data_IF_965940101584
#
_entry.id   IF_965940101584
#
_cell.length_a   1.000
_cell.length_b   1.000
_cell.length_c   1.000
_cell.angle_alpha   90.00
_cell.angle_beta   90.00
_cell.angle_gamma   90.00
#
_symmetry.space_group_name_H-M   'P 1'
#
loop_
_entity.id
_entity.type
_entity.pdbx_description
1 polymer ?
#
# COMPACT_ATOMS: atom_id res chain seq x y z
N UNK A 1 -30.73 12.18 17.02
CA UNK A 1 -29.88 10.62 16.10
C UNK A 1 -28.72 11.51 15.67
N UNK A 2 -28.67 12.51 14.87
CA UNK A 2 -27.52 12.90 14.26
C UNK A 2 -26.32 13.28 14.62
N UNK A 3 -26.44 14.50 15.85
CA UNK A 3 -25.71 14.69 16.51
C UNK A 3 -25.08 13.27 17.37
N UNK A 4 -25.64 12.83 17.99
CA UNK A 4 -25.02 11.38 18.35
C UNK A 4 -24.21 10.64 17.37
N UNK A 5 -24.59 10.32 16.23
CA UNK A 5 -23.73 9.88 15.04
C UNK A 5 -22.51 10.83 14.96
N UNK A 6 -22.97 11.75 14.60
CA UNK A 6 -22.13 12.98 14.25
C UNK A 6 -20.25 13.20 15.75
N UNK A 7 -20.79 12.92 17.27
CA UNK A 7 -20.09 13.12 18.28
C UNK A 7 -19.13 11.38 18.19
N UNK A 8 -20.37 10.18 17.97
CA UNK A 8 -19.64 9.04 17.96
C UNK A 8 -18.09 8.89 16.74
N UNK A 9 -18.80 9.65 15.76
CA UNK A 9 -17.72 9.83 14.82
C UNK A 9 -16.65 10.64 15.19
N UNK A 10 -16.66 11.78 15.76
CA UNK A 10 -15.42 12.58 16.06
C UNK A 10 -14.86 12.21 17.23
N UNK A 11 -15.42 11.23 17.82
CA UNK A 11 -14.37 10.63 18.82
C UNK A 11 -13.76 9.49 18.40
N UNK A 12 -13.68 8.71 17.33
CA UNK A 12 -13.83 7.45 17.00
C UNK A 12 -12.14 8.37 15.91
N UNK A 13 -12.42 9.13 15.33
CA UNK A 13 -11.66 9.93 14.37
C UNK A 13 -10.77 10.04 15.37
N UNK A 14 -10.93 11.27 16.44
CA UNK A 14 -10.20 11.70 17.22
C UNK A 14 -8.54 10.30 17.89
N UNK A 15 -9.27 9.50 18.02
CA UNK A 15 -8.31 8.26 18.73
C UNK A 15 -7.77 7.59 16.90
N UNK A 16 -8.60 7.47 16.26
CA UNK A 16 -8.19 7.16 14.89
C UNK A 16 -6.94 7.83 14.38
N UNK A 17 -6.71 8.97 14.01
CA UNK A 17 -6.08 10.09 13.50
C UNK A 17 -5.68 11.05 14.27
N UNK A 18 -6.04 10.74 15.58
CA UNK A 18 -5.08 11.68 16.35
C UNK A 18 -3.82 10.90 16.65
N UNK A 19 -3.30 11.85 17.93
CA UNK A 19 -1.42 11.42 18.26
C UNK A 19 -1.49 9.73 18.78
N UNK A 20 -2.40 9.11 18.94
CA UNK A 20 -1.94 7.32 18.92
C UNK A 20 -1.91 6.74 17.59
N UNK A 21 -3.01 7.11 16.88
CA UNK A 21 -3.04 6.36 15.45
C UNK A 21 -1.68 7.08 14.57
N UNK A 22 -1.53 8.20 14.99
CA UNK A 22 -0.39 8.81 14.26
C UNK A 22 1.01 7.94 15.08
N UNK A 23 1.18 7.92 16.40
CA UNK A 23 2.23 7.30 16.61
C UNK A 23 2.13 5.82 16.19
N UNK A 24 1.78 5.02 16.65
CA UNK A 24 1.20 3.89 15.59
C UNK A 24 1.53 3.62 14.25
N UNK A 25 1.48 4.17 13.51
CA UNK A 25 1.75 4.36 11.79
C UNK A 25 3.40 5.04 12.11
N UNK A 26 3.55 5.72 12.90
CA UNK A 26 5.19 5.70 12.88
C UNK A 26 6.07 4.74 13.56
N UNK A 27 5.77 4.51 14.76
CA UNK A 27 6.10 3.41 15.42
C UNK A 27 6.53 2.15 14.63
N UNK A 28 5.16 1.54 13.94
CA UNK A 28 5.22 0.49 12.50
C UNK A 28 6.18 0.68 11.03
N UNK A 29 6.09 2.03 11.12
CA UNK A 29 7.22 2.23 9.87
C UNK A 29 8.28 2.35 10.10
N UNK A 30 8.88 3.17 11.42
CA UNK A 30 10.00 3.30 12.11
C UNK A 30 10.31 1.40 11.86
N UNK A 31 9.53 0.34 12.98
CA UNK A 31 10.12 -0.94 13.16
C UNK A 31 10.54 -1.52 11.74
N UNK A 32 9.69 -1.32 10.97
CA UNK A 32 9.69 -1.93 9.46
C UNK A 32 10.97 -1.86 8.98
N UNK A 33 11.64 -0.58 9.01
CA UNK A 33 12.82 0.32 8.43
C UNK A 33 13.93 -0.22 9.16
N UNK A 34 13.74 -0.45 10.40
CA UNK A 34 14.78 -1.41 11.31
C UNK A 34 14.80 -2.66 11.02
N UNK A 35 14.24 -3.22 11.17
CA UNK A 35 13.93 -4.63 10.47
C UNK A 35 14.62 -5.07 9.46
N UNK A 36 14.32 -4.27 8.77
CA UNK A 36 14.87 -3.88 6.92
C UNK A 36 16.53 -3.54 6.84
N UNK A 37 16.96 -2.99 8.03
CA UNK A 37 18.09 -2.28 7.92
C UNK A 37 18.60 -1.39 7.00
N UNK A 38 17.01 -0.49 7.14
CA UNK A 38 17.52 0.82 6.43
C UNK A 38 16.83 0.50 4.88
N UNK A 39 16.69 -0.40 4.38
CA UNK A 39 16.59 -0.88 2.83
C UNK A 39 16.22 0.54 1.92
N UNK A 40 15.64 1.11 2.28
CA UNK A 40 15.13 2.16 1.70
C UNK A 40 16.12 3.27 1.29
N UNK A 41 17.03 3.01 1.88
CA UNK A 41 18.94 3.94 1.76
C UNK A 41 19.95 3.53 1.51
N UNK A 42 19.85 2.16 1.92
CA UNK A 42 21.06 1.06 1.50
C UNK A 42 20.96 0.95 0.28
N UNK A 43 20.16 0.65 -0.39
CA UNK A 43 19.47 -0.12 -1.77
C UNK A 43 19.29 1.22 -2.84
N UNK A 44 18.70 2.23 -2.54
CA UNK A 44 18.06 2.99 -3.85
C UNK A 44 18.79 3.32 -4.59
N UNK A 45 19.74 3.18 -5.12
CA UNK A 45 20.65 3.05 -6.33
C UNK A 45 20.08 1.85 -7.38
N UNK A 46 19.95 0.87 -6.13
CA UNK A 46 19.93 -0.89 -6.65
C UNK A 46 18.43 -0.61 -7.41
N UNK A 47 17.40 -0.21 -6.23
CA UNK A 47 16.50 -0.50 -7.20
C UNK A 47 16.05 0.68 -8.05
N UNK A 48 16.21 1.79 -7.79
CA UNK A 48 16.30 3.18 -9.06
C UNK A 48 16.43 2.59 -10.23
N UNK A 49 17.67 1.74 -10.38
CA UNK A 49 18.30 1.38 -11.64
C UNK A 49 17.21 0.18 -11.87
N UNK A 50 16.92 -0.32 -11.46
CA UNK A 50 16.11 -1.88 -11.62
C UNK A 50 14.96 -1.43 -11.96
N UNK A 51 14.45 -0.39 -11.46
CA UNK A 51 12.84 0.29 -11.63
C UNK A 51 12.66 1.30 -12.69
N UNK A 52 13.36 2.36 -12.55
CA UNK A 52 13.02 3.52 -13.09
C UNK A 52 14.00 2.95 -14.48
N UNK A 53 15.29 2.45 -14.29
CA UNK A 53 16.23 2.26 -15.38
C UNK A 53 15.99 1.38 -16.37
N UNK A 54 15.47 0.31 -15.85
CA UNK A 54 15.12 -0.54 -16.75
C UNK A 54 14.10 -0.68 -17.74
N UNK A 55 13.05 0.59 -16.89
CA UNK A 55 11.95 1.07 -17.98
C UNK A 55 12.69 1.66 -19.63
N UNK A 56 13.40 2.56 -19.07
CA UNK A 56 14.43 2.70 -20.95
C UNK A 56 15.32 1.73 -21.20
N UNK A 57 15.48 0.41 -20.58
CA UNK A 57 16.75 -0.16 -21.49
C UNK A 57 16.29 -1.78 -21.91
N UNK A 58 15.21 -2.19 -20.50
CA UNK A 58 14.47 -3.20 -20.84
C UNK A 58 13.27 -3.48 -21.95
N UNK A 59 13.19 -3.56 -23.24
CA UNK A 59 11.86 -4.21 -23.75
C UNK A 59 10.87 -5.01 -23.18
N UNK A 60 11.79 -5.79 -22.29
CA UNK A 60 10.86 -7.01 -22.10
C UNK A 60 9.81 -6.39 -20.61
N UNK A 61 10.29 -5.24 -20.05
CA UNK A 61 9.43 -4.86 -18.90
C UNK A 61 8.02 -3.92 -19.72
N UNK A 62 8.14 -3.45 -20.58
CA UNK A 62 7.10 -2.83 -21.39
C UNK A 62 6.51 -3.55 -22.37
N UNK A 63 6.95 -4.63 -22.76
CA UNK A 63 6.07 -5.89 -23.47
C UNK A 63 4.68 -7.01 -22.89
N UNK A 64 3.81 -6.41 -23.56
CA UNK A 64 2.73 -7.26 -22.98
C UNK A 64 3.71 -8.73 -22.57
N UNK A 65 3.24 -9.15 -21.97
CA UNK A 65 3.57 -10.82 -21.26
C UNK A 65 2.79 -12.08 -22.09
N UNK A 66 3.20 -12.90 -22.48
CA UNK A 66 2.65 -13.71 -23.65
C UNK A 66 1.33 -14.03 -23.18
N UNK A 67 0.50 -14.44 -23.64
CA UNK A 67 -0.89 -15.00 -23.33
C UNK A 67 -1.03 -16.14 -22.32
N UNK A 68 0.27 -17.15 -22.60
CA UNK A 68 0.51 -18.22 -21.45
C UNK A 68 0.34 -17.87 -20.27
N UNK A 69 0.92 -16.80 -19.83
CA UNK A 69 1.13 -17.02 -18.21
C UNK A 69 0.30 -15.75 -17.37
N UNK A 70 -1.12 -15.43 -18.57
CA UNK A 70 -1.88 -14.81 -17.52
C UNK A 70 -1.15 -13.75 -16.08
N UNK A 71 -0.01 -13.18 -16.87
CA UNK A 71 0.81 -12.15 -15.47
C UNK A 71 0.50 -10.61 -16.53
N UNK A 72 0.39 -9.68 -15.46
CA UNK A 72 0.84 -8.15 -15.99
C UNK A 72 1.90 -7.89 -15.77
N UNK A 73 2.11 -6.90 -17.12
CA UNK A 73 4.21 -6.80 -16.81
C UNK A 73 4.17 -5.76 -15.83
N UNK A 74 5.58 -5.44 -15.80
CA UNK A 74 5.76 -4.88 -14.65
C UNK A 74 5.61 -3.30 -14.55
N UNK A 75 5.14 -3.09 -15.88
CA UNK A 75 5.17 -1.59 -15.91
C UNK A 75 3.60 -1.45 -16.21
N UNK A 76 2.56 -2.11 -16.34
CA UNK A 76 1.27 -2.25 -16.36
C UNK A 76 1.03 -2.31 -14.41
N UNK A 77 1.61 -2.82 -14.15
CA UNK A 77 1.07 -3.39 -12.65
C UNK A 77 1.74 -2.27 -12.07
N UNK A 78 2.67 -1.17 -12.31
CA UNK A 78 3.16 0.01 -11.66
C UNK A 78 2.24 1.17 -12.24
N UNK A 79 1.77 1.27 -13.19
CA UNK A 79 0.58 1.68 -13.97
C UNK A 79 -0.58 1.57 -12.95
N UNK A 80 -1.49 0.95 -12.84
CA UNK A 80 -2.22 0.61 -12.11
C UNK A 80 -2.28 0.81 -10.99
N UNK A 81 -1.32 0.54 -9.86
CA UNK A 81 -0.96 1.07 -8.76
C UNK A 81 -0.71 2.70 -8.21
N UNK A 82 -0.18 3.18 -9.83
CA UNK A 82 -0.42 5.14 -9.52
C UNK A 82 -1.65 5.29 -10.14
N UNK A 83 -2.37 4.31 -11.00
CA UNK A 83 -3.49 4.92 -11.09
C UNK A 83 -4.28 5.11 -10.03
N UNK A 84 -4.39 3.97 -9.22
CA UNK A 84 -5.11 3.64 -7.96
C UNK A 84 -4.88 4.73 -6.74
N UNK A 85 -3.31 5.40 -6.72
CA UNK A 85 -3.46 5.93 -5.43
C UNK A 85 -2.79 7.57 -5.87
N UNK A 86 -2.95 7.85 -7.11
CA UNK A 86 -3.42 9.12 -7.42
C UNK A 86 -4.58 10.11 -7.72
N UNK A 87 -5.03 10.81 -6.67
CA UNK A 87 -6.10 10.70 -6.34
C UNK A 87 -6.75 11.99 -6.09
N UNK A 88 -7.47 13.10 -5.85
CA UNK A 88 -7.91 14.28 -5.83
C UNK A 88 -7.53 14.39 -4.07
N UNK A 89 -7.33 13.26 -2.83
CA UNK A 89 -6.77 13.52 -1.86
C UNK A 89 -4.93 14.04 -1.85
N UNK A 90 -4.12 13.76 -2.89
CA UNK A 90 -2.72 14.28 -2.96
C UNK A 90 -2.71 15.63 -2.94
N UNK A 91 -3.96 16.27 -4.11
CA UNK A 91 -3.78 17.50 -4.30
C UNK A 91 -4.78 18.58 -3.09
N UNK A 92 -5.75 18.16 -2.74
CA UNK A 92 -6.32 18.91 -1.35
C UNK A 92 -5.74 18.82 -0.70
N UNK A 93 -5.53 17.26 -0.06
CA UNK A 93 -5.04 17.11 0.80
C UNK A 93 -3.49 17.70 1.34
N UNK A 94 -2.97 17.65 0.28
CA UNK A 94 -1.62 18.20 0.59
C UNK A 94 -1.53 19.96 0.99
N UNK A 95 -2.55 20.61 -0.27
CA UNK A 95 -2.97 21.94 0.04
C UNK A 95 -3.38 22.57 0.98
N UNK A 96 -4.31 21.55 2.20
CA UNK A 96 -5.19 21.82 3.31
C UNK A 96 -3.95 21.57 4.32
N UNK A 97 -3.22 20.46 4.22
CA UNK A 97 -2.09 20.44 5.19
C UNK A 97 -0.83 21.56 5.33
N UNK A 98 -0.37 21.93 4.14
CA UNK A 98 0.18 23.60 3.75
C UNK A 98 -0.93 24.66 4.86
N UNK A 99 -2.04 24.68 4.23
CA UNK A 99 -2.49 25.69 4.44
C UNK A 99 -2.52 25.77 6.10
N UNK A 100 -2.88 24.40 7.11
CA UNK A 100 -3.03 24.39 8.35
C UNK A 100 -2.11 24.42 8.88
N UNK A 101 -0.70 23.53 8.79
CA UNK A 101 0.24 23.48 9.01
C UNK A 101 1.55 24.36 8.41
N UNK A 102 1.52 25.13 8.08
CA UNK A 102 2.22 25.82 7.31
C UNK A 102 3.43 25.21 6.31
N UNK A 103 5.10 25.43 6.19
CA UNK A 103 6.02 25.14 5.38
C UNK A 103 6.19 23.47 6.22
N UNK A 104 6.22 23.56 7.87
CA UNK A 104 6.70 22.26 8.32
C UNK A 104 5.99 21.26 7.92
N UNK A 105 4.35 21.45 7.48
CA UNK A 105 3.52 20.42 7.17
C UNK A 105 4.64 19.52 5.95
N UNK A 106 5.27 20.10 4.89
CA UNK A 106 5.89 19.59 4.03
C UNK A 106 6.87 18.81 4.49
N UNK A 107 7.86 19.34 5.35
CA UNK A 107 8.94 18.57 6.12
C UNK A 107 8.18 17.07 6.83
N UNK A 108 7.28 17.23 7.31
CA UNK A 108 6.96 15.95 8.26
C UNK A 108 5.98 15.40 7.37
N UNK A 109 5.64 15.40 6.18
CA UNK A 109 4.89 14.50 5.24
C UNK A 109 5.95 13.69 4.38
N UNK A 110 7.44 13.90 3.90
CA UNK A 110 8.33 13.66 3.52
C UNK A 110 8.60 12.34 5.02
N UNK A 111 9.36 13.33 5.81
CA UNK A 111 9.39 12.18 6.86
C UNK A 111 8.21 10.82 7.05
N UNK A 112 7.11 11.22 7.33
CA UNK A 112 6.18 10.45 7.12
C UNK A 112 6.53 9.18 5.64
N UNK A 113 6.54 9.93 4.92
CA UNK A 113 6.62 9.15 3.18
C UNK A 113 8.04 8.21 3.75
N UNK A 114 8.60 8.30 3.62
CA UNK A 114 10.18 7.52 4.12
C UNK A 114 9.77 6.25 4.88
N UNK A 115 8.69 6.78 6.16
CA UNK A 115 8.53 5.50 6.72
C UNK A 115 7.45 4.50 6.31
N UNK A 116 6.10 5.47 5.17
CA UNK A 116 4.81 4.75 4.68
C UNK A 116 5.77 3.50 3.64
N UNK A 117 6.65 4.19 2.88
CA UNK A 117 7.53 3.44 1.85
C UNK A 117 7.65 2.16 2.52
N UNK A 118 8.36 1.85 3.83
CA UNK A 118 8.57 0.65 4.17
C UNK A 118 7.70 -0.16 4.66
N UNK A 119 6.50 0.07 5.23
CA UNK A 119 4.87 -0.30 5.44
C UNK A 119 4.50 -0.92 3.96
N UNK A 120 4.42 -0.05 2.81
CA UNK A 120 4.18 -0.42 1.94
C UNK A 120 4.97 -1.39 0.87
N UNK A 121 6.53 -1.82 1.09
CA UNK A 121 6.93 -2.88 0.69
C UNK A 121 6.55 -4.01 1.57
N UNK A 122 6.27 -3.78 2.41
CA UNK A 122 6.33 -5.17 3.67
C UNK A 122 4.89 -5.57 2.82
N UNK A 123 4.05 -4.89 2.69
CA UNK A 123 2.42 -5.05 2.43
C UNK A 123 2.62 -5.99 0.89
N UNK A 124 3.30 -5.54 -0.15
CA UNK A 124 3.43 -6.45 -1.04
C UNK A 124 4.37 -7.31 -1.03
N UNK A 125 5.51 -7.85 -0.16
CA UNK A 125 6.46 -8.60 -0.24
C UNK A 125 5.33 -9.63 0.09
N UNK A 126 4.65 -9.60 1.25
CA UNK A 126 3.45 -10.68 2.04
C UNK A 126 2.60 -11.00 0.93
N UNK A 127 2.10 -10.02 0.01
CA UNK A 127 1.22 -10.29 -0.85
C UNK A 127 1.70 -10.78 -2.53
N UNK A 128 3.04 -10.79 -2.39
CA UNK A 128 3.47 -11.64 -3.53
C UNK A 128 3.70 -13.31 -3.02
N UNK A 129 4.00 -13.23 -1.17
CA UNK A 129 4.72 -14.40 -1.10
C UNK A 129 3.47 -15.42 -0.63
N UNK A 130 2.31 -14.92 -0.12
CA UNK A 130 1.15 -15.81 -0.04
C UNK A 130 -0.08 -15.54 -1.31
N UNK A 131 1.10 -15.44 -2.42
CA UNK A 131 -0.37 -15.07 -3.55
C UNK A 131 -0.71 -16.90 -4.25
N UNK A 132 -1.68 -17.21 -4.47
CA UNK A 132 -2.08 -18.69 -4.80
C UNK A 132 -2.76 -18.43 -6.10
N UNK A 133 -2.88 -19.52 -7.22
CA UNK A 133 -3.39 -19.63 -8.17
C UNK A 133 -4.69 -20.02 -7.95
N UNK A 134 -5.84 -19.27 -8.77
CA UNK A 134 -7.33 -19.45 -8.35
C UNK A 134 -7.52 -20.86 -9.64
N UNK A 135 -8.83 -20.99 -9.35
CA UNK A 135 -9.27 -21.72 -10.21
C UNK A 135 -9.19 -22.16 -11.63
N UNK A 136 -9.16 -20.71 -12.16
CA UNK A 136 -9.12 -20.22 -13.28
C UNK A 136 -7.34 -20.30 -13.74
N UNK A 137 -6.23 -20.38 -12.63
CA UNK A 137 -5.14 -20.35 -13.25
C UNK A 137 -4.50 -19.28 -12.88
N UNK A 138 -5.10 -18.35 -12.78
CA UNK A 138 -4.64 -16.76 -13.04
C UNK A 138 -4.25 -16.29 -11.18
N UNK A 139 -3.23 -15.65 -11.13
CA UNK A 139 -2.60 -15.44 -9.90
C UNK A 139 -3.25 -14.27 -9.18
N UNK A 140 -4.27 -14.40 -7.60
CA UNK A 140 -4.62 -14.07 -6.64
C UNK A 140 -4.13 -13.83 -5.45
N UNK A 141 -3.36 -12.48 -5.12
CA UNK A 141 -2.68 -11.95 -3.55
C UNK A 141 -3.55 -11.06 -3.20
N UNK A 142 -3.12 -10.49 -1.88
CA UNK A 142 -3.54 -9.67 -0.87
C UNK A 142 -3.69 -9.63 -0.13
N UNK A 143 -4.70 -9.25 0.88
CA UNK A 143 -4.60 -9.06 2.29
C UNK A 143 -5.18 -10.15 2.77
N UNK A 144 -6.17 -10.15 2.50
CA UNK A 144 -7.18 -11.72 2.67
C UNK A 144 -6.18 -13.10 2.72
N UNK A 145 -5.29 -13.29 1.96
CA UNK A 145 -4.35 -14.39 1.93
C UNK A 145 -3.29 -14.15 2.90
N UNK A 146 -2.36 -13.53 3.27
CA UNK A 146 -1.83 -13.45 4.36
C UNK A 146 -2.21 -12.97 5.56
N UNK A 147 -3.18 -12.60 5.58
CA UNK A 147 -4.08 -12.48 7.22
C UNK A 147 -4.79 -14.47 7.77
N UNK A 148 -5.17 -14.94 6.40
CA UNK A 148 -5.71 -16.18 6.44
C UNK A 148 -4.18 -17.45 6.98
N UNK A 149 -3.23 -17.11 5.68
CA UNK A 149 -2.50 -18.41 6.01
C UNK A 149 -1.33 -17.89 7.07
N UNK A 150 -0.86 -16.62 6.80
CA UNK A 150 0.01 -16.13 7.87
C UNK A 150 -0.13 -15.58 9.49
N UNK A 151 -1.67 -15.38 9.76
CA UNK A 151 -2.30 -15.62 11.26
C UNK A 151 -3.41 -16.23 11.03
N UNK A 152 -3.06 -17.17 10.14
CA UNK A 152 -4.54 -18.57 10.95
C UNK A 152 -5.81 -18.17 10.67
N UNK A 153 -6.00 -17.03 10.51
CA UNK A 153 -7.08 -16.33 10.66
C UNK A 153 -8.30 -16.04 9.76
N UNK A 154 -8.52 -18.06 9.27
CA UNK A 154 -9.42 -18.93 8.42
C UNK A 154 -10.95 -17.84 8.16
N UNK A 155 -10.99 -17.78 9.63
CA UNK A 155 -13.02 -16.75 9.72
C UNK A 155 -12.92 -15.69 9.14
N UNK A 156 -11.92 -14.88 8.87
CA UNK A 156 -11.82 -13.32 8.64
C UNK A 156 -12.04 -13.23 6.96
N UNK A 157 -11.43 -13.69 6.52
CA UNK A 157 -11.18 -14.08 4.54
C UNK A 157 -12.64 -14.96 4.38
N UNK A 158 -13.46 -15.57 4.80
CA UNK A 158 -14.33 -16.36 3.97
C UNK A 158 -15.54 -15.15 3.98
N UNK A 159 -15.63 -14.10 4.94
CA UNK A 159 -16.88 -12.90 5.00
C UNK A 159 -16.12 -12.45 3.82
N UNK A 160 -14.97 -12.04 3.61
CA UNK A 160 -14.79 -10.83 2.16
C UNK A 160 -14.57 -11.72 0.88
N UNK A 161 -14.63 -13.26 1.21
CA UNK A 161 -14.55 -13.31 0.08
C UNK A 161 -16.06 -13.68 -0.69
N UNK A 162 -16.97 -13.60 0.20
CA UNK A 162 -18.55 -13.78 -0.05
C UNK A 162 -19.00 -12.98 -0.57
N UNK A 163 -18.23 -11.54 -0.56
CA UNK A 163 -19.02 -10.08 -0.56
C UNK A 163 -18.37 -9.78 -2.00
N UNK A 164 -17.40 -10.17 -2.22
CA UNK A 164 -16.48 -9.83 -3.45
C UNK A 164 -17.25 -10.56 -4.81
N UNK A 165 -17.47 -12.57 -4.61
CA UNK A 165 -18.44 -12.96 -4.85
C UNK A 165 -19.65 -12.59 -4.87
N UNK A 166 -20.37 -12.11 -4.70
CA UNK A 166 -21.59 -11.82 -4.74
C UNK A 166 -22.06 -10.26 -5.54
N UNK A 167 -21.32 -9.79 -6.24
CA UNK A 167 -21.49 -8.68 -6.80
C UNK A 167 -20.52 -9.03 -8.51
N UNK A 168 -20.25 -10.10 -8.96
CA UNK A 168 -20.70 -10.46 -9.79
C UNK A 168 -21.47 -11.27 -10.62
#
# INVERSE_FOLDING_TARGET
>A
MVEMITQVNNAINGVVWGPFGLALLFCTGFWMSARTGFFQFRKMGYWLRHTIGAIFTNKDITAHTSKEDMAISQFQSMCTALAGTIGTGNIVGVATAIVSGGPGAIFWMWVMALLGMMTSFSENVLGVYYRRKNEKGEWSGGAMYYLTDGLGAKKRSEEHTSELQSRE
#
